data_IF_114693041275
#
_entry.id   IF_114693041275
#
_cell.length_a   1.000
_cell.length_b   1.000
_cell.length_c   1.000
_cell.angle_alpha   90.00
_cell.angle_beta   90.00
_cell.angle_gamma   90.00
#
_symmetry.space_group_name_H-M   'P 1'
#
loop_
_entity.id
_entity.type
_entity.pdbx_description
1 polymer ?
#
# COMPACT_ATOMS: atom_id res chain seq x y z
N UNK A 1 -35.66 -8.20 78.76
CA UNK A 1 -36.47 -6.97 77.77
C UNK A 1 -35.53 -6.32 76.85
N UNK A 2 -36.14 -6.59 75.50
CA UNK A 2 -35.09 -5.98 74.11
C UNK A 2 -34.41 -6.94 73.86
N UNK A 3 -34.19 -7.15 72.68
CA UNK A 3 -34.58 -6.96 71.27
C UNK A 3 -34.53 -7.08 70.09
N UNK A 4 -34.38 -7.82 69.40
CA UNK A 4 -33.62 -8.71 68.14
C UNK A 4 -33.38 -7.29 66.53
N UNK A 5 -32.64 -7.24 65.84
CA UNK A 5 -32.50 -7.78 65.36
C UNK A 5 -30.79 -7.58 64.42
N UNK A 6 -30.61 -8.85 63.51
CA UNK A 6 -29.25 -8.96 62.59
C UNK A 6 -28.88 -7.87 61.59
N UNK A 7 -27.55 -8.35 61.09
CA UNK A 7 -27.10 -7.86 59.71
C UNK A 7 -26.83 -8.22 58.85
N UNK A 8 -27.32 -8.89 57.95
CA UNK A 8 -26.70 -9.59 56.57
C UNK A 8 -25.81 -8.56 55.74
N UNK A 9 -24.87 -8.87 55.47
CA UNK A 9 -24.36 -8.06 54.58
C UNK A 9 -22.86 -8.66 54.02
N UNK A 10 -23.03 -9.48 52.28
CA UNK A 10 -23.76 -8.56 51.70
C UNK A 10 -22.06 -8.95 50.22
N UNK A 11 -23.00 -10.29 49.48
CA UNK A 11 -21.81 -10.84 48.99
C UNK A 11 -21.81 -9.62 47.90
N UNK A 12 -20.93 -8.64 47.13
CA UNK A 12 -20.34 -7.96 46.41
C UNK A 12 -20.35 -9.00 44.96
N UNK A 13 -21.44 -9.39 44.61
CA UNK A 13 -21.11 -9.27 43.05
C UNK A 13 -20.96 -8.09 42.66
N UNK A 14 -19.30 -8.36 41.76
CA UNK A 14 -18.31 -7.07 40.94
C UNK A 14 -19.27 -7.24 39.47
N UNK A 15 -19.92 -6.08 39.56
CA UNK A 15 -21.14 -5.43 38.68
C UNK A 15 -19.94 -5.66 37.17
N UNK A 16 -20.15 -6.48 35.82
CA UNK A 16 -19.71 -7.02 34.61
C UNK A 16 -19.66 -5.55 33.69
N UNK A 17 -18.82 -4.82 34.05
CA UNK A 17 -18.72 -3.57 33.10
C UNK A 17 -17.92 -3.91 31.89
N UNK A 18 -18.13 -3.56 30.58
CA UNK A 18 -17.10 -3.69 29.90
C UNK A 18 -16.30 -4.01 29.78
N UNK A 19 -15.19 -4.39 29.42
CA UNK A 19 -13.46 -3.51 29.28
C UNK A 19 -12.99 -2.38 28.18
N UNK A 20 -11.94 -2.19 28.62
CA UNK A 20 -11.64 -0.73 27.89
C UNK A 20 -11.24 -1.04 26.31
N UNK A 21 -10.70 -2.69 26.55
CA UNK A 21 -10.54 -3.15 25.12
C UNK A 21 -11.67 -3.53 24.49
N UNK A 22 -12.63 -3.95 25.05
CA UNK A 22 -14.09 -4.15 24.25
C UNK A 22 -15.05 -3.03 23.34
N UNK A 23 -14.66 -2.46 24.66
CA UNK A 23 -15.15 -0.57 24.03
C UNK A 23 -14.65 -0.03 23.01
N UNK A 24 -13.25 -0.24 22.83
CA UNK A 24 -12.71 0.23 22.12
C UNK A 24 -12.76 -1.10 20.43
N UNK A 25 -12.69 -2.09 20.63
CA UNK A 25 -13.16 -3.16 19.64
C UNK A 25 -14.53 -2.97 19.22
N UNK A 26 -15.79 -2.42 19.64
CA UNK A 26 -16.91 -2.24 19.44
C UNK A 26 -17.27 -0.93 19.03
N UNK A 27 -16.80 0.58 19.20
CA UNK A 27 -16.58 1.40 18.87
C UNK A 27 -15.42 1.71 17.92
N UNK A 28 -14.61 1.66 17.31
CA UNK A 28 -13.55 1.25 16.58
C UNK A 28 -14.66 1.02 14.76
N UNK A 29 -15.41 -0.33 15.45
CA UNK A 29 -16.19 -0.74 13.98
C UNK A 29 -17.18 -0.13 13.73
N UNK A 30 -17.75 0.80 14.93
CA UNK A 30 -19.10 1.33 14.58
C UNK A 30 -18.64 3.16 13.86
N UNK A 31 -17.04 3.14 14.28
CA UNK A 31 -16.93 4.24 13.95
C UNK A 31 -16.81 4.07 12.49
N UNK A 32 -15.95 3.44 11.86
CA UNK A 32 -15.44 3.03 10.31
C UNK A 32 -16.65 3.05 9.46
N UNK A 33 -18.04 2.50 9.36
CA UNK A 33 -18.91 2.93 8.36
C UNK A 33 -19.78 3.99 8.58
N UNK A 34 -19.87 5.26 9.32
CA UNK A 34 -20.34 6.43 8.83
C UNK A 34 -19.66 7.11 9.01
N UNK A 35 -18.42 7.63 9.01
CA UNK A 35 -17.67 8.99 8.86
C UNK A 35 -17.14 9.26 8.23
N UNK A 36 -17.28 8.57 6.53
CA UNK A 36 -16.55 9.09 6.03
C UNK A 36 -16.70 8.46 4.06
N UNK A 37 -18.24 8.67 3.94
CA UNK A 37 -18.35 8.20 1.84
C UNK A 37 -17.45 8.77 1.01
N UNK A 38 -16.57 10.07 1.10
CA UNK A 38 -15.90 10.38 0.02
C UNK A 38 -14.89 9.92 0.30
N UNK A 39 -14.02 9.20 1.11
CA UNK A 39 -12.75 8.37 0.75
C UNK A 39 -12.31 7.38 -0.12
N UNK A 40 -14.24 6.85 0.50
CA UNK A 40 -13.81 6.00 -0.89
C UNK A 40 -13.91 5.73 -2.44
N UNK A 41 -14.23 7.54 -3.13
CA UNK A 41 -14.51 7.64 -4.59
C UNK A 41 -13.73 8.23 -5.03
N UNK A 42 -12.13 8.04 -4.17
CA UNK A 42 -10.60 8.28 -4.88
C UNK A 42 -10.17 6.72 -5.42
N UNK A 43 -10.97 5.66 -4.75
CA UNK A 43 -10.02 4.93 -5.30
C UNK A 43 -11.58 3.80 -6.16
N UNK A 44 -12.37 4.90 -6.77
CA UNK A 44 -13.51 3.81 -7.54
C UNK A 44 -14.22 2.75 -6.94
N UNK A 45 -15.67 2.19 -7.25
CA UNK A 45 -16.31 1.75 -6.79
C UNK A 45 -15.32 0.05 -7.27
N UNK A 46 -14.82 -0.28 -5.49
CA UNK A 46 -13.85 -1.54 -5.39
C UNK A 46 -14.96 -2.52 -5.49
N UNK A 47 -14.79 -3.33 -7.23
CA UNK A 47 -15.30 -4.17 -7.37
C UNK A 47 -14.80 -5.52 -6.72
N UNK A 48 -15.90 -5.78 -5.76
CA UNK A 48 -16.26 -6.62 -4.39
C UNK A 48 -16.07 -8.42 -5.08
N UNK A 49 -15.12 -8.83 -6.47
CA UNK A 49 -14.24 -9.84 -6.46
C UNK A 49 -13.25 -10.09 -6.15
N UNK A 50 -12.75 -10.73 -4.96
CA UNK A 50 -11.86 -10.57 -5.19
C UNK A 50 -10.84 -11.27 -6.33
N UNK A 51 -10.07 -11.26 -6.81
CA UNK A 51 -9.66 -11.80 -8.03
C UNK A 51 -8.64 -12.99 -7.35
N UNK A 52 -8.84 -14.25 -8.16
CA UNK A 52 -8.61 -15.51 -7.68
C UNK A 52 -7.16 -15.65 -8.57
N UNK A 53 -6.59 -14.40 -8.29
CA UNK A 53 -5.57 -14.04 -8.95
C UNK A 53 -3.77 -14.86 -8.96
N UNK A 54 -3.78 -15.73 -10.29
CA UNK A 54 -2.83 -16.20 -10.48
C UNK A 54 -1.08 -15.70 -10.09
N UNK A 55 -0.42 -14.82 -9.22
CA UNK A 55 0.35 -14.39 -9.46
C UNK A 55 1.55 -14.69 -10.35
N UNK A 56 1.97 -13.77 -11.69
CA UNK A 56 2.66 -14.37 -13.01
C UNK A 56 4.46 -14.42 -12.10
N UNK A 57 4.56 -15.81 -12.44
CA UNK A 57 5.67 -15.33 -11.90
C UNK A 57 6.67 -15.64 -12.99
N UNK A 58 8.15 -14.81 -12.21
CA UNK A 58 9.02 -14.19 -13.70
C UNK A 58 9.58 -15.23 -14.20
N UNK A 59 9.79 -14.82 -15.91
CA UNK A 59 10.91 -15.78 -16.92
C UNK A 59 11.76 -15.89 -16.72
N UNK A 60 13.07 -17.15 -16.59
CA UNK A 60 13.76 -17.67 -16.12
C UNK A 60 15.05 -16.36 -16.76
N UNK A 61 15.54 -15.86 -15.70
CA UNK A 61 16.97 -14.67 -16.12
C UNK A 61 15.99 -13.44 -16.77
N UNK A 62 15.29 -12.95 -16.03
CA UNK A 62 14.35 -12.32 -16.44
C UNK A 62 15.61 -11.09 -15.93
N UNK A 63 15.39 -9.47 -16.12
CA UNK A 63 15.58 -8.39 -15.86
C UNK A 63 14.99 -6.89 -16.06
N UNK A 64 14.75 -6.34 -14.55
CA UNK A 64 14.38 -5.11 -14.40
C UNK A 64 15.21 -3.77 -14.73
N UNK A 65 14.94 -2.82 -15.57
CA UNK A 65 15.82 -1.59 -15.35
C UNK A 65 14.49 -0.50 -14.95
N UNK A 66 14.97 0.05 -14.31
CA UNK A 66 13.87 1.05 -13.59
C UNK A 66 14.16 2.42 -13.14
N UNK A 67 13.85 3.48 -13.55
CA UNK A 67 13.80 4.75 -13.95
C UNK A 67 13.25 5.33 -12.03
N UNK A 68 14.10 6.30 -11.46
CA UNK A 68 13.73 6.72 -10.28
C UNK A 68 13.98 8.11 -9.96
N UNK A 69 13.31 9.40 -9.58
CA UNK A 69 13.61 10.23 -8.66
C UNK A 69 14.31 9.78 -7.84
N UNK A 70 15.54 10.66 -7.32
CA UNK A 70 16.83 10.10 -6.46
C UNK A 70 15.89 11.05 -4.81
N UNK A 71 15.91 10.40 -3.88
CA UNK A 71 15.11 10.82 -2.49
C UNK A 71 15.99 11.94 -1.82
N UNK A 72 15.14 12.99 -1.84
CA UNK A 72 16.22 13.86 -0.64
C UNK A 72 16.39 13.12 0.47
N UNK A 73 15.39 12.16 1.03
CA UNK A 73 16.02 11.33 2.21
C UNK A 73 16.91 10.64 1.94
N UNK A 74 18.38 10.37 2.12
CA UNK A 74 19.50 9.61 1.59
C UNK A 74 18.93 7.57 2.16
N UNK A 75 18.78 8.03 3.41
CA UNK A 75 18.24 6.67 3.71
C UNK A 75 16.82 6.03 3.00
N UNK A 76 15.79 6.70 2.66
CA UNK A 76 14.75 6.15 1.30
C UNK A 76 15.90 5.63 0.42
N UNK A 77 16.40 5.99 -0.37
CA UNK A 77 16.87 5.12 -1.96
C UNK A 77 17.60 4.56 -1.75
N UNK A 78 18.30 3.93 -0.09
CA UNK A 78 18.72 2.93 0.04
C UNK A 78 18.09 1.96 1.02
N UNK A 79 16.89 2.16 1.35
CA UNK A 79 15.93 1.24 2.01
C UNK A 79 15.49 0.77 0.39
N UNK A 80 14.85 1.55 -0.60
CA UNK A 80 14.63 1.41 -1.89
C UNK A 80 15.13 0.22 -2.50
N UNK A 81 16.63 0.71 -2.48
CA UNK A 81 17.43 -0.46 -3.38
C UNK A 81 17.53 -1.86 -2.31
N UNK A 82 17.79 -1.79 -1.41
CA UNK A 82 17.50 -2.87 -0.52
C UNK A 82 16.57 -4.00 -0.67
N UNK A 83 15.12 -3.41 -0.97
CA UNK A 83 14.13 -4.12 -1.34
C UNK A 83 14.31 -4.56 -2.22
N UNK A 84 14.57 -3.75 -3.40
CA UNK A 84 14.35 -4.35 -4.48
C UNK A 84 15.32 -5.50 -4.79
N UNK A 85 17.03 -5.06 -4.36
CA UNK A 85 17.90 -6.45 -4.75
C UNK A 85 17.13 -7.54 -3.57
N UNK A 86 16.63 -7.20 -2.69
CA UNK A 86 15.66 -8.58 -1.61
C UNK A 86 14.31 -8.96 -2.22
N UNK A 87 13.62 -7.91 -3.14
CA UNK A 87 13.00 -8.98 -4.47
C UNK A 87 13.36 -9.82 -5.39
N UNK A 88 14.49 -8.68 -5.95
CA UNK A 88 15.33 -9.78 -7.46
C UNK A 88 15.70 -10.89 -7.03
N UNK A 89 16.71 -11.31 -5.72
CA UNK A 89 17.20 -12.65 -4.79
C UNK A 89 16.03 -13.17 -5.30
N UNK A 90 14.84 -13.44 -4.68
CA UNK A 90 14.05 -14.16 -3.83
C UNK A 90 12.74 -14.46 -5.17
N UNK A 91 13.23 -13.95 -6.20
CA UNK A 91 12.15 -14.06 -7.60
C UNK A 91 13.43 -14.35 -8.72
N UNK A 92 14.76 -14.35 -8.33
CA UNK A 92 15.96 -14.49 -9.78
C UNK A 92 15.84 -13.67 -10.94
N UNK A 93 15.72 -12.22 -10.03
CA UNK A 93 15.10 -11.41 -11.11
C UNK A 93 16.33 -10.36 -10.83
N UNK A 94 17.04 -9.61 -12.21
CA UNK A 94 18.24 -8.60 -11.86
C UNK A 94 17.74 -7.96 -11.96
N UNK A 95 17.51 -6.68 -10.95
CA UNK A 95 16.72 -5.22 -10.42
C UNK A 95 17.84 -4.41 -10.46
N UNK A 96 18.06 -3.50 -11.73
CA UNK A 96 18.93 -2.39 -11.99
C UNK A 96 18.27 -0.94 -11.78
N UNK A 97 18.48 0.45 -10.95
CA UNK A 97 17.90 0.88 -10.77
C UNK A 97 18.54 2.09 -11.03
N UNK A 98 18.29 2.97 -11.80
CA UNK A 98 18.75 4.55 -12.33
C UNK A 98 18.19 5.55 -11.18
N UNK A 99 18.97 5.82 -10.74
CA UNK A 99 18.29 7.10 -10.14
C UNK A 99 18.74 8.89 -10.39
N UNK A 100 18.10 9.57 -10.73
CA UNK A 100 17.98 10.93 -11.30
C UNK A 100 17.66 12.10 -10.45
N UNK A 101 17.35 13.22 -10.43
CA UNK A 101 17.28 14.50 -9.94
C UNK A 101 15.68 14.27 -11.01
N UNK A 102 14.47 15.23 -9.80
CA UNK A 102 13.68 15.51 -10.38
C UNK A 102 13.45 16.09 -11.91
N UNK A 103 14.13 17.12 -11.63
CA UNK A 103 14.22 18.05 -12.81
C UNK A 103 14.88 17.30 -14.17
N UNK A 104 15.44 16.18 -14.07
CA UNK A 104 16.24 15.32 -15.21
C UNK A 104 15.10 13.92 -15.73
N UNK A 105 14.28 13.78 -14.70
CA UNK A 105 13.24 12.57 -14.75
C UNK A 105 12.29 12.95 -16.12
N UNK A 106 11.36 14.14 -16.15
CA UNK A 106 10.69 14.46 -17.14
C UNK A 106 11.75 14.21 -18.38
N UNK A 107 12.72 15.04 -18.22
CA UNK A 107 13.43 15.08 -20.08
C UNK A 107 13.71 13.33 -20.69
N UNK A 108 14.21 12.78 -19.68
CA UNK A 108 14.71 11.72 -19.82
C UNK A 108 13.78 10.66 -19.73
N UNK A 109 12.63 10.65 -19.61
CA UNK A 109 11.33 9.86 -19.64
C UNK A 109 10.82 10.37 -21.07
N UNK A 110 10.70 11.58 -21.91
CA UNK A 110 9.88 12.20 -22.73
C UNK A 110 11.33 11.15 -24.18
N UNK A 111 13.09 11.83 -23.73
CA UNK A 111 13.66 10.90 -24.51
C UNK A 111 13.86 9.69 -24.94
N UNK A 112 13.32 8.93 -23.86
CA UNK A 112 13.15 6.91 -23.81
C UNK A 112 11.79 6.37 -24.50
N UNK A 113 10.14 7.17 -24.18
CA UNK A 113 9.21 7.51 -24.90
C UNK A 113 9.66 7.55 -26.79
N UNK A 114 10.22 8.68 -27.12
CA UNK A 114 10.95 9.10 -28.72
C UNK A 114 11.76 8.27 -28.98
N UNK A 115 12.93 7.64 -28.12
CA UNK A 115 13.84 6.68 -28.86
C UNK A 115 12.95 5.44 -29.26
N UNK A 116 11.55 4.93 -28.22
CA UNK A 116 11.10 3.71 -28.52
C UNK A 116 11.88 2.99 -27.53
N UNK A 117 13.02 2.92 -26.93
CA UNK A 117 14.07 2.31 -26.12
C UNK A 117 14.34 2.88 -25.12
N UNK A 118 13.31 2.49 -23.85
CA UNK A 118 13.41 2.97 -22.44
C UNK A 118 13.77 2.31 -21.14
N UNK A 119 13.99 2.62 -19.98
CA UNK A 119 14.18 1.52 -18.95
C UNK A 119 12.34 1.21 -18.81
N UNK A 120 11.92 -0.12 -18.24
CA UNK A 120 11.15 -0.99 -18.36
C UNK A 120 9.80 -0.56 -17.39
N UNK A 121 10.62 0.12 -16.35
CA UNK A 121 9.69 0.92 -15.25
C UNK A 121 10.03 2.25 -15.25
N UNK A 122 9.61 3.50 -15.26
CA UNK A 122 9.78 4.92 -15.34
C UNK A 122 8.68 5.82 -14.18
N UNK A 123 9.43 5.60 -12.99
CA UNK A 123 8.34 6.68 -12.08
C UNK A 123 8.39 8.00 -12.71
N UNK A 124 6.63 8.09 -13.39
CA UNK A 124 6.05 9.22 -13.67
C UNK A 124 5.37 10.18 -12.54
N UNK A 125 5.50 11.15 -13.02
CA UNK A 125 5.01 12.25 -11.77
C UNK A 125 3.35 13.17 -12.48
N UNK A 126 2.69 13.53 -10.71
CA UNK A 126 1.07 13.70 -11.48
C UNK A 126 0.60 13.35 -12.89
N UNK A 127 0.08 14.15 -13.77
CA UNK A 127 -0.87 13.54 -14.83
C UNK A 127 0.50 13.02 -15.80
N UNK A 128 1.54 12.83 -16.02
CA UNK A 128 2.49 12.02 -16.98
C UNK A 128 2.03 11.11 -17.76
N UNK A 129 1.68 9.82 -16.97
CA UNK A 129 1.39 8.88 -17.56
C UNK A 129 0.20 8.83 -18.71
N UNK A 130 -0.72 10.37 -18.98
CA UNK A 130 -1.58 10.44 -19.13
C UNK A 130 -1.32 11.29 -20.50
N UNK A 131 0.25 11.71 -20.32
CA UNK A 131 0.83 12.37 -22.10
C UNK A 131 1.37 11.12 -22.42
N UNK A 132 1.51 9.96 -21.52
CA UNK A 132 2.71 8.76 -22.55
C UNK A 132 1.84 7.68 -22.88
N UNK A 133 0.72 7.91 -22.39
CA UNK A 133 -0.64 6.44 -22.46
C UNK A 133 -0.34 5.55 -23.90
N UNK A 134 -0.15 6.25 -24.78
CA UNK A 134 0.36 5.45 -25.73
C UNK A 134 1.67 4.83 -25.76
N UNK A 135 2.34 4.73 -25.19
CA UNK A 135 3.83 4.66 -25.16
C UNK A 135 4.24 3.41 -23.54
N UNK A 136 2.75 3.53 -23.12
CA UNK A 136 3.02 2.85 -21.49
C UNK A 136 1.85 1.96 -22.04
N UNK A 137 2.96 0.17 -21.39
CA UNK A 137 1.63 -0.58 -20.79
C UNK A 137 0.45 -0.62 -20.55
N UNK A 138 -0.80 -0.80 -20.92
CA UNK A 138 -1.69 -1.04 -20.14
C UNK A 138 -1.78 -2.30 -19.20
N UNK A 139 -1.85 -1.58 -17.96
CA UNK A 139 -2.16 -2.72 -16.40
C UNK A 139 -3.48 -2.95 -15.95
N UNK A 140 -4.52 -2.43 -16.71
CA UNK A 140 -5.76 -2.48 -16.20
C UNK A 140 -6.35 -3.84 -15.93
N UNK A 141 -5.94 -4.61 -16.75
CA UNK A 141 -6.16 -6.01 -16.75
C UNK A 141 -5.24 -7.04 -15.88
N UNK A 142 -4.17 -6.76 -15.94
CA UNK A 142 -2.94 -7.46 -15.11
C UNK A 142 -3.08 -8.03 -13.71
N UNK A 143 -4.23 -7.37 -12.73
CA UNK A 143 -4.36 -8.29 -11.88
C UNK A 143 -5.60 -9.23 -12.03
N UNK A 144 -5.33 -10.43 -12.60
CA UNK A 144 -5.92 -11.59 -12.72
C UNK A 144 -6.24 -12.57 -11.46
#
# INVERSE_FOLDING_TARGET
MRGVPGMAQGNKKAKLGWSRREFLKTAGVAAATIAFPEIIIACGPQSSGAPTATIPKPRKGASIRLLQWTSFVKPADAEFKRQAAEWGDANGVTVAIETVTGDQLQPKTAAAVEANSGPDIIQMQYAWPQLYTDACLDVSNEVN
#
